data_IF_850284560246
#
_entry.id   IF_850284560246
#
_cell.length_a   1.000
_cell.length_b   1.000
_cell.length_c   1.000
_cell.angle_alpha   90.00
_cell.angle_beta   90.00
_cell.angle_gamma   90.00
#
_symmetry.space_group_name_H-M   'P 1'
#
loop_
_entity.id
_entity.type
_entity.pdbx_description
1 polymer ?
#
# COMPACT_ATOMS: atom_id res chain seq x y z
N UNK A 1 -11.41 13.59 -10.36
CA UNK A 1 -12.47 14.00 -9.23
C UNK A 1 -11.95 14.74 -8.26
N UNK A 2 -12.63 15.61 -7.65
CA UNK A 2 -12.02 16.57 -6.62
C UNK A 2 -13.30 16.94 -5.70
N UNK A 3 -12.82 16.35 -4.61
CA UNK A 3 -14.26 15.80 -3.36
C UNK A 3 -13.57 16.72 -2.20
N UNK A 4 -13.97 17.66 -1.32
CA UNK A 4 -13.91 18.45 -0.54
C UNK A 4 -13.85 17.27 0.76
N UNK A 5 -12.82 16.96 1.57
CA UNK A 5 -13.15 15.86 2.59
C UNK A 5 -13.41 16.05 3.49
N UNK A 6 -13.93 17.31 4.22
CA UNK A 6 -14.80 17.61 5.29
C UNK A 6 -15.84 17.77 5.04
N UNK A 7 -16.82 18.25 4.01
CA UNK A 7 -18.26 17.79 3.62
C UNK A 7 -18.88 16.85 2.75
N UNK A 8 -17.56 15.92 1.65
CA UNK A 8 -17.99 14.93 0.94
C UNK A 8 -18.42 15.49 -0.11
N UNK A 9 -18.30 16.74 -0.38
CA UNK A 9 -19.11 17.43 -1.27
C UNK A 9 -18.05 17.04 -2.81
N UNK A 10 -18.44 16.59 -4.09
CA UNK A 10 -18.11 16.70 -5.34
C UNK A 10 -17.49 18.01 -5.65
N UNK A 11 -16.48 18.36 -5.94
CA UNK A 11 -16.10 20.30 -6.36
C UNK A 11 -16.28 19.83 -7.73
N UNK A 12 -15.58 18.76 -8.47
CA UNK A 12 -15.36 18.63 -9.67
C UNK A 12 -15.24 17.20 -10.14
N UNK A 13 -15.59 16.44 -11.38
CA UNK A 13 -15.53 15.47 -11.51
C UNK A 13 -15.70 15.26 -13.19
N UNK A 14 -15.00 14.40 -13.88
CA UNK A 14 -14.53 14.14 -15.15
C UNK A 14 -14.61 12.34 -15.15
N UNK A 15 -15.32 11.58 -16.31
CA UNK A 15 -15.34 10.21 -15.96
C UNK A 15 -15.14 9.57 -14.89
N UNK A 16 -15.73 9.70 -13.37
CA UNK A 16 -15.30 9.42 -12.23
C UNK A 16 -15.47 8.02 -11.67
N UNK A 17 -16.69 7.51 -13.02
CA UNK A 17 -17.03 6.01 -12.70
C UNK A 17 -15.99 5.36 -14.24
N UNK A 18 -15.10 5.84 -14.30
CA UNK A 18 -14.33 4.99 -15.77
C UNK A 18 -13.47 3.96 -15.03
N UNK A 19 -13.30 2.92 -15.36
CA UNK A 19 -12.40 2.08 -14.81
C UNK A 19 -11.37 2.13 -15.31
N UNK A 20 -9.76 2.36 -14.65
CA UNK A 20 -8.19 2.30 -15.22
C UNK A 20 -7.74 1.72 -14.05
N UNK A 21 -6.45 1.63 -14.67
CA UNK A 21 -5.51 0.86 -13.82
C UNK A 21 -4.71 2.32 -13.05
N UNK A 22 -5.17 1.82 -11.76
CA UNK A 22 -3.95 2.61 -10.55
C UNK A 22 -3.59 3.21 -9.85
N UNK A 23 -2.30 2.05 -10.85
CA UNK A 23 -0.81 2.06 -10.15
C UNK A 23 -0.27 2.12 -8.47
N UNK A 24 0.48 2.75 -7.77
CA UNK A 24 0.75 3.25 -6.25
C UNK A 24 -0.13 3.00 -5.57
N UNK A 25 -1.12 3.90 -5.98
CA UNK A 25 -2.44 4.28 -5.28
C UNK A 25 -3.32 3.30 -4.65
N UNK A 26 -2.90 2.01 -4.73
CA UNK A 26 -2.98 0.19 -4.85
C UNK A 26 -2.28 0.18 -2.89
N UNK A 27 -1.03 0.88 -2.62
CA UNK A 27 -0.59 0.82 -1.48
C UNK A 27 -1.57 1.29 -0.31
N UNK A 28 -2.07 2.23 -0.91
CA UNK A 28 -3.54 2.63 0.08
C UNK A 28 -3.98 1.73 1.21
N UNK A 29 -4.75 0.99 0.44
CA UNK A 29 -5.05 -0.34 0.17
C UNK A 29 -4.40 -1.44 1.56
N UNK A 30 -3.22 -1.52 1.04
CA UNK A 30 -1.93 -2.49 1.07
C UNK A 30 -1.99 -2.15 2.93
N UNK A 31 -1.98 -0.80 3.25
CA UNK A 31 -1.42 -0.56 4.17
C UNK A 31 -2.86 -0.35 5.26
N UNK A 32 -3.85 -0.32 4.85
CA UNK A 32 -5.30 -0.46 5.32
C UNK A 32 -5.36 -2.22 5.58
N UNK A 33 -4.99 -3.07 4.96
CA UNK A 33 -5.30 -4.36 4.96
C UNK A 33 -4.09 -4.95 6.18
N UNK A 34 -3.09 -4.51 6.29
CA UNK A 34 -2.02 -4.48 6.86
C UNK A 34 -2.25 -4.30 8.53
N UNK A 35 -3.12 -3.22 9.11
CA UNK A 35 -2.96 -2.29 10.07
C UNK A 35 -4.31 -2.65 10.41
N UNK A 36 -5.27 -3.58 9.68
CA UNK A 36 -6.13 -4.37 10.15
C UNK A 36 -6.02 -5.57 10.57
N UNK A 37 -4.79 -6.17 9.92
CA UNK A 37 -4.34 -7.66 10.67
C UNK A 37 -3.73 -6.75 12.36
N UNK A 38 -3.78 -5.86 12.73
CA UNK A 38 -3.20 -5.85 14.15
C UNK A 38 -2.37 -6.74 14.78
N UNK A 39 -0.77 -6.77 13.88
CA UNK A 39 0.09 -7.28 14.47
C UNK A 39 1.22 -6.37 14.92
N UNK A 40 2.35 -6.63 14.95
CA UNK A 40 3.45 -5.89 15.91
C UNK A 40 3.95 -5.11 14.92
N UNK A 41 4.10 -3.81 15.03
CA UNK A 41 4.85 -2.73 14.32
C UNK A 41 6.12 -3.00 14.53
N UNK A 42 6.39 -3.39 15.28
CA UNK A 42 8.04 -3.78 15.66
C UNK A 42 8.99 -4.85 14.95
N UNK A 43 7.60 -5.71 14.73
CA UNK A 43 8.29 -7.13 14.04
C UNK A 43 9.14 -6.56 13.22
N UNK A 44 10.53 -7.47 13.31
CA UNK A 44 11.38 -7.24 12.51
C UNK A 44 10.72 -8.44 10.93
N UNK A 45 10.52 -8.14 9.71
CA UNK A 45 10.62 -8.10 8.22
C UNK A 45 11.32 -8.61 7.56
N UNK A 46 11.39 -10.10 6.91
CA UNK A 46 12.38 -10.00 5.68
C UNK A 46 11.71 -9.69 4.60
N UNK A 47 12.79 -8.91 3.95
CA UNK A 47 11.93 -8.39 2.56
C UNK A 47 11.96 -9.46 1.73
N UNK A 48 10.63 -10.08 0.89
CA UNK A 48 10.41 -11.18 0.44
C UNK A 48 9.02 -10.88 -0.92
N UNK A 49 9.60 -11.02 -1.92
CA UNK A 49 8.85 -10.77 -3.04
C UNK A 49 8.28 -11.75 -4.07
N UNK A 50 9.20 -13.46 -3.76
CA UNK A 50 8.96 -14.49 -4.51
C UNK A 50 7.15 -14.46 -4.54
N UNK A 51 6.16 -13.95 -3.98
CA UNK A 51 4.85 -14.38 -4.26
C UNK A 51 4.31 -13.21 -5.26
N UNK A 52 4.80 -12.00 -5.35
CA UNK A 52 4.65 -11.08 -6.48
C UNK A 52 5.11 -11.01 -7.78
N UNK A 53 4.66 -11.90 -8.77
CA UNK A 53 5.33 -12.34 -10.31
C UNK A 53 5.44 -10.69 -11.06
N UNK A 54 5.01 -9.76 -10.57
CA UNK A 54 4.74 -8.26 -10.76
C UNK A 54 6.48 -7.61 -10.35
N UNK A 55 6.93 -8.24 -9.70
CA UNK A 55 7.85 -7.46 -9.29
C UNK A 55 9.39 -8.08 -9.99
N UNK A 56 9.25 -9.12 -11.22
CA UNK A 56 10.35 -10.30 -11.92
C UNK A 56 11.10 -8.68 -12.74
N UNK A 57 12.17 -8.40 -12.75
CA UNK A 57 12.97 -7.15 -13.19
C UNK A 57 12.62 -5.61 -12.67
N UNK A 58 11.67 -5.35 -11.72
CA UNK A 58 11.68 -4.06 -11.19
C UNK A 58 12.84 -4.02 -10.25
N UNK A 59 13.51 -3.06 -10.26
CA UNK A 59 14.38 -2.55 -9.77
C UNK A 59 14.02 -1.84 -8.34
N UNK A 60 15.17 -2.25 -7.39
CA UNK A 60 14.69 -1.37 -6.12
C UNK A 60 16.38 -1.11 -5.09
N UNK A 61 16.24 -0.44 -4.57
CA UNK A 61 17.70 -0.45 -3.74
C UNK A 61 17.54 -1.02 -2.63
N UNK A 62 16.37 -1.31 -1.80
CA UNK A 62 15.91 -2.21 -0.78
C UNK A 62 16.49 -3.56 -1.00
N UNK A 63 17.31 -4.45 -0.16
CA UNK A 63 17.94 -5.61 -0.78
C UNK A 63 16.85 -6.82 -0.22
N UNK A 64 17.00 -7.98 -1.23
CA UNK A 64 16.07 -9.35 -0.59
C UNK A 64 17.16 -9.76 0.47
N UNK A 65 15.99 -10.56 1.73
CA UNK A 65 16.49 -11.44 2.45
C UNK A 65 16.71 -10.20 3.68
N UNK A 66 16.94 -8.85 3.65
CA UNK A 66 16.99 -7.81 4.63
C UNK A 66 16.10 -7.62 5.50
N UNK A 67 15.80 -7.49 6.79
CA UNK A 67 15.54 -7.25 7.35
C UNK A 67 14.76 -5.90 7.61
N UNK A 68 13.83 -5.56 7.86
CA UNK A 68 13.33 -3.98 8.86
C UNK A 68 12.08 -3.89 9.53
N UNK A 69 11.50 -2.96 10.44
CA UNK A 69 10.25 -3.38 11.00
C UNK A 69 9.13 -2.88 10.15
N UNK A 70 7.79 -3.79 10.43
CA UNK A 70 6.73 -3.99 9.60
C UNK A 70 6.29 -1.79 9.53
N UNK A 71 6.22 -1.46 10.39
CA UNK A 71 6.55 0.17 10.74
C UNK A 71 7.08 0.70 9.54
N UNK A 72 8.06 0.28 9.64
CA UNK A 72 9.85 1.12 8.48
C UNK A 72 8.98 0.44 7.09
N UNK A 73 8.83 -0.87 6.69
CA UNK A 73 7.91 -1.01 5.33
C UNK A 73 6.66 -0.22 5.05
N UNK A 74 5.65 -0.45 6.13
CA UNK A 74 4.94 0.67 5.95
C UNK A 74 5.03 2.29 5.31
N UNK A 75 6.37 2.82 5.82
CA UNK A 75 6.86 3.80 6.13
C UNK A 75 7.10 3.94 4.50
N UNK A 76 7.92 2.68 3.94
CA UNK A 76 8.94 3.13 2.92
C UNK A 76 7.51 2.94 1.74
N UNK A 77 6.62 1.73 1.75
CA UNK A 77 5.65 1.58 1.07
C UNK A 77 4.59 3.41 0.71
N UNK A 78 4.61 3.85 1.84
CA UNK A 78 3.48 4.90 1.25
C UNK A 78 4.67 6.42 1.49
N UNK A 79 5.86 6.58 1.65
CA UNK A 79 6.73 7.89 1.45
C UNK A 79 7.48 7.74 0.45
N UNK A 80 7.81 7.00 0.24
CA UNK A 80 8.40 6.33 -1.09
C UNK A 80 8.11 5.50 -2.61
N UNK A 81 6.84 4.91 -2.19
CA UNK A 81 5.84 3.96 -2.86
C UNK A 81 6.85 2.66 -3.10
N UNK A 82 7.89 2.16 -2.00
CA UNK A 82 8.62 1.49 -2.37
C UNK A 82 7.73 -0.35 -2.47
N UNK A 83 8.06 -0.85 -3.72
CA UNK A 83 7.62 -2.19 -4.27
C UNK A 83 7.57 -3.28 -3.30
N UNK A 84 9.10 -3.54 -3.14
CA UNK A 84 9.19 -4.30 -2.27
C UNK A 84 9.11 -4.64 -0.77
N UNK A 85 8.44 -3.63 -0.12
CA UNK A 85 8.15 -2.95 1.40
C UNK A 85 6.74 -3.76 0.91
N UNK A 86 5.65 -3.00 0.00
CA UNK A 86 4.34 -3.36 0.02
C UNK A 86 4.32 -5.07 -0.40
N UNK A 87 5.08 -5.61 -1.52
CA UNK A 87 4.87 -7.45 -1.23
C UNK A 87 5.56 -8.18 -0.11
N UNK A 88 6.32 -7.31 0.47
CA UNK A 88 6.67 -8.16 1.76
C UNK A 88 5.54 -8.17 2.50
N UNK A 89 5.44 -6.96 3.35
CA UNK A 89 3.75 -6.86 3.74
C UNK A 89 2.88 -8.03 3.64
N UNK A 90 2.30 -7.95 2.45
CA UNK A 90 1.68 -8.67 1.47
C UNK A 90 1.89 -10.55 2.09
N UNK A 91 3.44 -10.89 1.63
CA UNK A 91 4.17 -12.02 2.27
C UNK A 91 3.42 -12.39 3.25
N UNK A 92 4.14 -11.76 4.97
CA UNK A 92 3.57 -12.00 5.76
C UNK A 92 2.59 -11.36 6.77
N UNK A 93 1.89 -11.66 5.99
CA UNK A 93 0.29 -11.56 6.20
C UNK A 93 -0.06 -12.82 6.80
N UNK A 94 -1.24 -12.86 7.92
CA UNK A 94 -1.63 -14.24 8.41
C UNK A 94 -2.42 -14.75 7.38
N UNK A 95 -2.26 -15.83 7.38
CA UNK A 95 -2.36 -17.19 5.94
C UNK A 95 -2.36 -16.59 4.53
N UNK A 96 -1.11 -15.72 4.18
CA UNK A 96 0.21 -15.89 2.96
C UNK A 96 -0.86 -14.80 2.18
N UNK A 97 0.30 -14.90 1.59
CA UNK A 97 -0.22 -13.60 0.35
C UNK A 97 -1.38 -14.05 -0.03
N UNK A 98 -1.99 -14.96 -0.39
CA UNK A 98 -3.53 -14.79 -1.30
C UNK A 98 -4.30 -14.61 -0.38
N UNK A 99 -4.45 -14.87 0.69
CA UNK A 99 -5.35 -14.03 2.08
C UNK A 99 -4.93 -12.99 2.10
N UNK A 100 -4.26 -12.52 2.14
CA UNK A 100 -3.76 -10.43 2.10
C UNK A 100 -5.10 -10.02 0.86
N UNK A 101 -4.61 -10.97 -0.54
CA UNK A 101 -5.54 -10.36 -1.56
C UNK A 101 -7.27 -10.65 -1.82
N UNK A 102 -7.51 -11.89 -1.37
CA UNK A 102 -8.48 -11.15 -0.38
C UNK A 102 -9.33 -10.72 0.33
N UNK A 103 -8.04 -10.24 1.44
CA UNK A 103 -8.44 -9.04 2.80
C UNK A 103 -8.63 -7.68 1.49
N UNK A 104 -7.55 -7.47 0.79
CA UNK A 104 -7.41 -6.36 -0.50
C UNK A 104 -9.02 -6.04 -0.85
N UNK A 105 -9.84 -7.43 -1.41
CA UNK A 105 -10.47 -7.50 -2.03
C UNK A 105 -11.96 -7.15 -1.28
N UNK A 106 -12.08 -7.83 -0.24
CA UNK A 106 -13.00 -8.07 1.31
C UNK A 106 -13.24 -6.29 1.40
N UNK A 107 -12.16 -6.05 1.71
CA UNK A 107 -12.49 -4.57 2.46
C UNK A 107 -13.03 -3.16 0.84
N UNK A 108 -12.38 -3.50 -0.16
CA UNK A 108 -12.91 -2.75 -1.13
C UNK A 108 -14.53 -3.10 -1.59
N UNK A 109 -14.76 -4.24 -0.94
CA UNK A 109 -15.93 -4.65 -1.21
C UNK A 109 -16.84 -4.00 0.26
N UNK A 110 -16.64 -4.54 1.33
CA UNK A 110 -17.13 -3.33 2.85
C UNK A 110 -16.95 -2.05 2.52
N UNK A 111 -16.09 -1.24 1.82
CA UNK A 111 -15.76 0.22 1.36
C UNK A 111 -16.88 0.26 0.19
N UNK A 112 -17.73 -0.09 -0.34
CA UNK A 112 -18.77 -0.02 -1.29
C UNK A 112 -17.69 0.08 -2.72
N UNK A 113 -16.50 -0.04 -2.78
CA UNK A 113 -15.78 0.30 -3.80
C UNK A 113 -15.82 -1.08 -5.32
N UNK A 114 -17.77 -0.90 -5.64
CA UNK A 114 -18.23 -1.93 -6.54
C UNK A 114 -16.69 -1.86 -8.33
N UNK A 115 -16.27 -1.10 -8.19
CA UNK A 115 -15.84 -0.93 -9.71
C UNK A 115 -14.14 -1.16 -9.71
N UNK A 116 -13.79 -1.61 -8.09
CA UNK A 116 -12.16 -1.79 -7.89
C UNK A 116 -11.88 -3.46 -7.69
N UNK A 117 -10.44 -3.72 -8.06
CA UNK A 117 -10.79 -4.80 -7.35
C UNK A 117 -8.14 -4.88 -7.86
N UNK A 118 -8.16 -5.60 -6.75
CA UNK A 118 -6.71 -5.78 -6.69
C UNK A 118 -6.29 -7.36 -6.85
N UNK A 119 -5.11 -7.49 -7.55
CA UNK A 119 -4.19 -8.62 -7.85
C UNK A 119 -3.41 -8.66 -6.92
N UNK A 120 -2.50 -7.58 -7.05
CA UNK A 120 -1.13 -7.58 -6.17
C UNK A 120 -0.90 -6.31 -5.24
N UNK A 121 -0.52 -6.30 -4.06
CA UNK A 121 -0.37 -5.64 -3.29
C UNK A 121 0.35 -3.91 -3.85
N UNK A 122 1.28 -3.88 -4.77
CA UNK A 122 1.94 -3.12 -5.14
C UNK A 122 1.33 -1.59 -5.79
N UNK A 123 0.92 -1.94 -6.98
CA UNK A 123 0.18 -1.34 -7.98
C UNK A 123 1.05 -1.96 -9.18
N UNK A 124 1.92 -2.66 -9.50
CA UNK A 124 2.05 -3.01 -10.49
C UNK A 124 1.44 -3.59 -11.92
N UNK A 125 0.34 -4.04 -11.33
CA UNK A 125 -0.18 -4.58 -12.37
C UNK A 125 -1.06 -3.99 -13.06
N UNK A 126 -1.78 -4.30 -13.84
CA UNK A 126 -2.38 -3.14 -15.14
C UNK A 126 -4.39 -3.66 -14.62
N UNK A 127 -3.92 -4.69 -14.04
CA UNK A 127 -5.20 -5.66 -13.66
C UNK A 127 -5.88 -4.97 -12.07
N UNK A 128 -4.60 -4.14 -11.35
CA UNK A 128 -5.39 -3.07 -10.41
C UNK A 128 -5.87 -2.34 -10.67
N UNK A 129 -7.20 -2.27 -10.54
CA UNK A 129 -8.31 -1.40 -11.44
C UNK A 129 -9.20 -0.29 -10.16
N UNK A 130 -9.75 0.43 -10.67
CA UNK A 130 -10.32 1.29 -9.81
C UNK A 130 -11.53 2.21 -10.91
N UNK A 131 -12.00 3.03 -9.78
CA UNK A 131 -13.08 4.61 -10.52
C UNK A 131 -12.15 5.20 -9.86
N UNK A 132 -12.34 6.77 -10.06
CA UNK A 132 -12.04 8.02 -8.93
C UNK A 132 -13.12 8.07 -7.66
N UNK A 133 -14.17 7.33 -8.44
CA UNK A 133 -15.22 7.47 -7.17
C UNK A 133 -14.96 6.11 -6.14
N UNK A 134 -14.75 4.99 -6.27
CA UNK A 134 -13.98 4.29 -5.51
C UNK A 134 -12.79 5.05 -4.93
N UNK A 135 -11.93 5.43 -5.40
CA UNK A 135 -10.74 5.88 -4.90
C UNK A 135 -11.10 7.18 -3.85
N UNK A 136 -11.84 7.70 -3.91
CA UNK A 136 -12.56 8.56 -3.02
C UNK A 136 -12.85 8.29 -1.43
N UNK A 137 -13.59 6.95 -1.40
CA UNK A 137 -14.23 5.80 -0.80
C UNK A 137 -12.79 5.36 0.13
N UNK A 138 -11.69 4.73 -0.45
CA UNK A 138 -10.62 4.42 -0.11
C UNK A 138 -10.01 5.72 0.99
N UNK A 139 -10.19 7.07 0.63
CA UNK A 139 -9.05 7.86 1.16
C UNK A 139 -9.79 8.01 2.15
N UNK A 140 -11.17 8.33 2.21
CA UNK A 140 -11.84 9.00 3.43
C UNK A 140 -11.96 7.66 3.96
N UNK A 141 -11.57 6.35 3.85
CA UNK A 141 -11.70 5.29 4.85
C UNK A 141 -10.18 5.32 5.94
N UNK A 142 -9.37 5.37 4.92
CA UNK A 142 -7.78 5.89 5.60
C UNK A 142 -8.00 7.14 6.51
N UNK A 143 -8.84 8.02 6.73
CA UNK A 143 -8.82 8.84 7.73
C UNK A 143 -8.74 8.37 9.24
N UNK A 144 -9.54 7.13 9.19
CA UNK A 144 -9.54 6.18 10.17
C UNK A 144 -8.46 5.30 10.84
N UNK A 145 -7.10 5.64 10.24
CA UNK A 145 -5.55 5.59 10.16
C UNK A 145 -4.40 6.17 10.47
N UNK A 146 -4.84 7.23 11.75
CA UNK A 146 -3.53 8.29 12.33
C UNK A 146 -2.14 8.05 11.42
N UNK A 147 -1.88 6.80 11.43
CA UNK A 147 -0.89 6.06 10.94
C UNK A 147 -0.56 6.17 9.39
N UNK A 148 -1.53 6.21 8.59
CA UNK A 148 -1.27 5.83 7.19
C UNK A 148 -1.00 7.40 6.79
N UNK A 149 -1.71 8.24 7.37
CA UNK A 149 -1.78 9.81 7.66
C UNK A 149 0.26 10.48 7.75
N UNK A 150 0.06 9.85 9.19
CA UNK A 150 1.97 10.35 9.47
C UNK A 150 2.42 9.71 8.66
N UNK A 151 2.65 8.74 7.75
CA UNK A 151 3.45 7.52 7.36
C UNK A 151 3.80 8.24 5.46
N UNK A 152 2.68 8.59 5.55
CA UNK A 152 2.23 9.11 3.93
C UNK A 152 3.10 10.77 3.48
N UNK A 153 3.12 11.49 4.78
CA UNK A 153 3.31 12.86 4.82
C UNK A 153 4.57 13.17 5.38
N UNK A 154 5.45 11.82 6.00
CA UNK A 154 7.04 11.99 5.86
C UNK A 154 7.54 12.19 4.76
N UNK A 155 8.71 13.55 5.15
CA UNK A 155 9.15 14.10 3.77
C UNK A 155 10.62 13.42 3.43
N UNK A 156 11.46 12.62 4.37
CA UNK A 156 12.53 11.69 4.57
C UNK A 156 12.99 11.39 5.49
N UNK A 157 13.28 9.67 5.66
CA UNK A 157 13.62 9.33 6.61
C UNK A 157 14.92 8.18 6.02
N UNK A 158 15.59 7.61 7.12
CA UNK A 158 16.79 6.67 6.60
C UNK A 158 15.77 5.68 7.49
N UNK A 159 16.16 4.60 6.39
CA UNK A 159 15.53 3.33 6.26
C UNK A 159 16.86 2.12 6.88
N UNK A 160 16.91 1.49 7.72
CA UNK A 160 17.96 1.10 8.86
C UNK A 160 17.34 -0.53 8.97
N UNK A 161 17.62 -1.25 8.34
CA UNK A 161 18.07 -2.82 8.13
C UNK A 161 18.96 -3.56 8.49
N UNK A 162 18.51 -4.69 9.19
CA UNK A 162 19.43 -4.83 10.85
C UNK A 162 19.95 -6.50 10.19
N UNK A 163 19.69 -7.31 9.38
CA UNK A 163 20.34 -8.07 8.92
C UNK A 163 19.75 -8.65 7.04
N UNK A 164 21.24 -8.03 6.43
CA UNK A 164 22.46 -7.94 6.93
C UNK A 164 22.39 -6.34 6.75
N UNK A 165 23.32 -5.21 8.30
CA UNK A 165 22.98 -4.25 8.03
C UNK A 165 23.43 -3.13 7.34
N UNK A 166 22.72 -2.07 7.07
CA UNK A 166 22.86 -1.21 6.22
C UNK A 166 21.73 -0.38 6.03
N UNK A 167 21.83 1.12 5.83
CA UNK A 167 21.01 2.25 5.65
C UNK A 167 20.87 2.71 4.65
N UNK A 168 19.29 3.23 4.00
CA UNK A 168 18.88 4.16 2.30
C UNK A 168 18.15 5.21 3.05
N UNK A 169 18.19 6.25 2.61
CA UNK A 169 18.06 7.57 2.03
C UNK A 169 16.65 6.94 1.62
N UNK A 170 15.18 7.91 2.62
CA UNK A 170 14.28 7.43 1.09
C UNK A 170 13.89 9.25 1.20
N UNK A 171 12.79 9.71 0.41
CA UNK A 171 12.25 11.07 0.18
C UNK A 171 10.76 10.46 -0.56
N UNK A 172 10.30 11.45 0.13
CA UNK A 172 8.59 11.66 -0.62
C UNK A 172 8.68 12.28 -1.55
N UNK A 173 8.62 12.17 -3.08
CA UNK A 173 8.63 12.69 -4.06
C UNK A 173 7.92 13.76 -4.63
#
# INVERSE_FOLDING_TARGET
MIVDLNTNKVIYSNHPDLVRPIASISKLMTAMVVLDARLPLDEKLKVDISQTPEMKGVYSRVRLNSEISRKDMLLLALMSSENRAAASLAHHYPGGYKAFIKAMNAKAKSLGMNNTRFVEPTGLSVHNVSTARDLTKLLIASKQYPLIGQLSTTREDMATFSNPTYTLPFRNT
#
